data_IF_657191390083
#
_entry.id   IF_657191390083
#
_cell.length_a   1.000
_cell.length_b   1.000
_cell.length_c   1.000
_cell.angle_alpha   90.00
_cell.angle_beta   90.00
_cell.angle_gamma   90.00
#
_symmetry.space_group_name_H-M   'P 1'
#
loop_
_entity.id
_entity.type
_entity.pdbx_description
1 polymer ?
#
# COMPACT_ATOMS: atom_id res chain seq x y z
N UNK A 1 -13.95 -11.24 -9.22
CA UNK A 1 -14.08 -10.94 -7.96
C UNK A 1 -12.54 -10.98 -7.21
N UNK A 2 -12.24 -10.07 -6.47
CA UNK A 2 -11.27 -10.02 -6.23
C UNK A 2 -11.12 -9.92 -4.54
N UNK A 3 -9.63 -10.42 -3.77
CA UNK A 3 -9.82 -11.18 -2.80
C UNK A 3 -10.44 -9.90 -1.54
N UNK A 4 -10.73 -8.61 -1.46
CA UNK A 4 -11.37 -7.87 -0.89
C UNK A 4 -12.57 -8.22 -0.84
N UNK A 5 -13.34 -8.16 -1.99
CA UNK A 5 -14.65 -8.46 -1.89
C UNK A 5 -15.21 -10.26 -1.61
N UNK A 6 -14.14 -11.00 -1.58
CA UNK A 6 -14.67 -11.98 -1.50
C UNK A 6 -14.77 -11.98 0.14
N UNK A 7 -13.66 -11.36 0.70
CA UNK A 7 -13.59 -10.82 2.26
C UNK A 7 -15.09 -10.25 2.45
N UNK A 8 -15.86 -9.47 2.31
CA UNK A 8 -16.81 -8.95 2.67
C UNK A 8 -18.05 -10.03 2.48
N UNK A 9 -17.93 -10.63 1.27
CA UNK A 9 -19.30 -11.74 1.33
C UNK A 9 -18.63 -12.52 2.10
N UNK A 10 -17.43 -13.37 2.51
CA UNK A 10 -17.62 -14.30 3.40
C UNK A 10 -18.06 -13.72 4.81
N UNK A 11 -18.27 -12.34 5.00
CA UNK A 11 -18.22 -11.51 6.29
C UNK A 11 -19.81 -11.83 6.16
N UNK A 12 -20.55 -10.80 5.23
CA UNK A 12 -22.18 -10.90 5.03
C UNK A 12 -22.62 -12.46 4.66
N UNK A 13 -21.92 -13.51 4.81
CA UNK A 13 -22.71 -15.09 5.17
C UNK A 13 -22.09 -15.08 6.46
N UNK A 14 -21.31 -14.64 7.31
CA UNK A 14 -21.24 -14.73 8.51
C UNK A 14 -20.10 -15.70 8.97
N UNK A 15 -19.27 -15.97 8.06
CA UNK A 15 -18.01 -16.68 7.60
C UNK A 15 -16.73 -15.75 8.04
N UNK A 16 -15.93 -16.40 8.71
CA UNK A 16 -14.73 -15.40 8.99
C UNK A 16 -13.33 -16.36 8.44
N UNK A 17 -12.40 -15.63 7.65
CA UNK A 17 -11.50 -16.02 7.31
C UNK A 17 -10.40 -15.73 7.75
N UNK A 18 -9.66 -16.38 8.14
CA UNK A 18 -7.95 -16.80 8.59
C UNK A 18 -7.05 -17.01 8.11
N UNK A 19 -5.70 -16.51 7.85
CA UNK A 19 -4.52 -17.07 7.21
C UNK A 19 -4.35 -18.23 8.59
N UNK A 20 -3.62 -19.65 8.38
CA UNK A 20 -2.99 -20.25 9.41
C UNK A 20 -1.77 -21.05 8.33
N UNK A 21 -0.51 -20.28 8.36
CA UNK A 21 0.14 -20.76 7.37
C UNK A 21 -0.19 -20.64 5.77
N UNK A 22 0.03 -21.57 5.40
CA UNK A 22 -0.03 -21.94 4.11
C UNK A 22 -1.75 -22.01 3.74
N UNK A 23 -2.55 -22.44 4.77
CA UNK A 23 -4.04 -22.71 4.35
C UNK A 23 -4.95 -21.95 5.04
N UNK A 24 -6.07 -21.33 4.51
CA UNK A 24 -7.05 -20.57 4.86
C UNK A 24 -8.13 -21.18 5.58
N UNK A 25 -8.25 -20.69 6.62
CA UNK A 25 -9.18 -20.72 7.55
C UNK A 25 -10.21 -20.63 7.56
N UNK A 26 -11.68 -21.14 7.54
CA UNK A 26 -12.96 -20.54 7.54
C UNK A 26 -13.88 -20.95 8.88
N UNK A 27 -14.20 -19.85 9.93
CA UNK A 27 -15.31 -20.47 10.41
C UNK A 27 -16.53 -19.78 10.60
N UNK A 28 -17.27 -20.35 10.68
CA UNK A 28 -18.00 -21.89 10.87
C UNK A 28 -17.54 -22.54 9.41
N UNK A 29 -17.09 -23.74 9.72
CA UNK A 29 -16.57 -24.34 8.16
C UNK A 29 -17.69 -25.23 7.66
N UNK A 30 -18.84 -25.62 8.77
CA UNK A 30 -19.71 -26.14 8.17
C UNK A 30 -21.12 -25.06 7.07
N UNK A 31 -20.77 -24.31 7.56
CA UNK A 31 -21.98 -23.24 6.87
C UNK A 31 -21.72 -22.40 5.39
N UNK A 32 -20.29 -23.15 5.13
CA UNK A 32 -19.42 -23.04 3.86
C UNK A 32 -20.65 -23.64 2.66
N UNK A 33 -21.13 -22.94 1.86
CA UNK A 33 -21.80 -23.08 0.38
C UNK A 33 -20.87 -23.95 -0.58
N UNK A 34 -21.10 -25.12 -1.11
CA UNK A 34 -20.33 -25.90 -2.06
C UNK A 34 -19.75 -24.84 -2.96
N UNK A 35 -20.64 -23.67 -3.53
CA UNK A 35 -20.09 -22.76 -4.64
C UNK A 35 -19.13 -21.85 -4.25
N UNK A 36 -19.35 -21.46 -2.87
CA UNK A 36 -18.30 -20.21 -2.52
C UNK A 36 -16.98 -20.76 -1.95
N UNK A 37 -16.73 -22.72 -1.62
CA UNK A 37 -16.02 -23.02 -1.08
C UNK A 37 -14.85 -23.15 -2.65
N UNK A 38 -15.56 -23.30 -3.29
CA UNK A 38 -15.22 -23.59 -5.15
C UNK A 38 -14.54 -22.54 -4.90
N UNK A 39 -15.03 -21.12 -4.78
CA UNK A 39 -15.01 -19.54 -5.28
C UNK A 39 -13.42 -19.60 -4.17
N UNK A 40 -13.34 -19.45 -2.90
CA UNK A 40 -12.37 -19.56 -2.11
C UNK A 40 -11.16 -20.57 -2.42
N UNK A 41 -11.35 -22.12 -3.39
CA UNK A 41 -9.98 -22.19 -3.83
C UNK A 41 -9.42 -21.61 -4.85
N UNK A 42 -10.32 -21.58 -5.57
CA UNK A 42 -9.76 -20.55 -7.29
C UNK A 42 -8.78 -19.23 -6.79
N UNK A 43 -9.66 -18.60 -5.43
CA UNK A 43 -8.65 -17.37 -4.95
C UNK A 43 -7.81 -17.59 -3.61
N UNK A 44 -7.57 -18.80 -3.67
CA UNK A 44 -6.72 -18.92 -2.21
C UNK A 44 -5.41 -18.25 -2.05
N UNK A 45 -4.45 -18.53 -3.19
CA UNK A 45 -3.49 -17.85 -2.88
C UNK A 45 -3.65 -16.53 -2.70
N UNK A 46 -4.41 -15.62 -3.88
CA UNK A 46 -4.77 -14.24 -3.44
C UNK A 46 -5.19 -13.41 -2.43
N UNK A 47 -6.07 -14.60 -1.40
CA UNK A 47 -6.85 -13.99 -0.45
C UNK A 47 -5.40 -14.45 0.81
N UNK A 48 -4.89 -15.63 0.63
CA UNK A 48 -3.94 -16.01 1.68
C UNK A 48 -2.72 -14.47 1.52
N UNK A 49 -2.74 -14.36 0.12
CA UNK A 49 -1.64 -13.22 -0.01
C UNK A 49 -2.00 -11.66 0.84
N UNK A 50 -3.18 -11.27 0.33
CA UNK A 50 -4.20 -10.38 0.97
C UNK A 50 -4.42 -10.33 2.48
N UNK A 51 -4.79 -11.27 3.17
CA UNK A 51 -5.04 -11.90 4.70
C UNK A 51 -3.70 -11.68 5.20
N UNK A 52 -2.19 -12.49 4.61
CA UNK A 52 -1.48 -12.41 5.35
C UNK A 52 -0.55 -10.90 5.00
N UNK A 53 -0.88 -9.61 4.10
CA UNK A 53 -0.31 -8.50 3.94
C UNK A 53 -0.64 -7.78 5.70
N UNK A 54 0.70 -7.57 6.49
CA UNK A 54 1.10 -6.62 7.98
C UNK A 54 -0.50 -5.25 7.18
N UNK A 55 -0.97 -5.32 8.44
CA UNK A 55 -1.80 -4.24 8.56
C UNK A 55 -1.23 -2.78 7.96
N UNK A 56 -2.01 -1.89 6.76
CA UNK A 56 -1.42 -0.76 6.37
C UNK A 56 -1.15 -0.12 7.18
N UNK A 57 0.34 0.94 8.06
CA UNK A 57 -0.12 1.99 8.61
C UNK A 57 -0.97 3.27 8.55
N UNK A 58 -1.60 3.11 7.46
CA UNK A 58 -2.37 4.18 6.88
C UNK A 58 -2.00 5.38 6.92
N UNK A 59 -3.07 6.43 7.20
CA UNK A 59 -2.75 8.06 6.62
C UNK A 59 -2.25 8.34 7.37
N UNK A 60 -1.37 9.36 7.21
CA UNK A 60 -0.44 10.18 8.25
C UNK A 60 0.51 9.55 9.26
N UNK A 61 0.74 8.39 8.62
CA UNK A 61 1.51 6.88 9.45
C UNK A 61 3.26 7.72 9.29
N UNK A 62 4.16 7.40 10.66
CA UNK A 62 5.42 7.87 9.74
C UNK A 62 6.17 6.65 9.93
N UNK A 63 6.83 6.46 8.49
CA UNK A 63 8.06 5.72 8.28
C UNK A 63 8.93 5.01 9.55
N UNK A 64 9.67 3.83 9.93
CA UNK A 64 10.63 3.91 10.21
C UNK A 64 11.77 4.38 9.95
N UNK A 65 12.55 5.08 10.60
CA UNK A 65 13.53 5.61 9.86
C UNK A 65 14.80 4.32 9.18
N UNK A 66 14.65 3.36 9.68
CA UNK A 66 15.49 2.15 9.42
C UNK A 66 14.82 1.54 7.99
N UNK A 67 14.07 2.16 7.70
CA UNK A 67 13.51 1.71 6.19
C UNK A 67 14.36 1.31 4.98
N UNK A 68 14.45 0.53 4.63
CA UNK A 68 15.84 -0.04 3.71
C UNK A 68 15.34 0.92 2.38
N UNK A 69 16.41 1.81 1.89
CA UNK A 69 16.50 2.53 0.46
C UNK A 69 16.40 1.61 -0.72
N UNK A 70 15.87 1.89 -1.43
CA UNK A 70 16.17 1.79 -3.33
C UNK A 70 17.03 2.12 -3.54
N UNK A 71 18.16 1.34 -3.95
CA UNK A 71 19.48 2.05 -4.98
C UNK A 71 19.45 2.53 -6.11
N UNK A 72 18.17 1.89 -6.67
CA UNK A 72 18.10 2.36 -8.32
C UNK A 72 16.95 3.82 -8.24
N UNK A 73 17.62 4.44 -9.21
CA UNK A 73 16.50 5.58 -9.42
C UNK A 73 15.37 5.48 -9.91
N UNK A 74 14.53 5.91 -9.29
CA UNK A 74 12.76 5.44 -9.72
C UNK A 74 12.66 6.43 -11.18
N UNK A 75 11.82 5.68 -11.72
CA UNK A 75 11.31 6.10 -13.28
C UNK A 75 10.19 6.68 -13.83
N UNK A 76 9.32 7.35 -12.83
CA UNK A 76 7.98 7.56 -12.64
C UNK A 76 7.73 8.59 -14.33
N UNK A 77 6.77 8.37 -14.39
CA UNK A 77 6.23 9.91 -15.89
C UNK A 77 5.99 10.79 -14.79
N UNK A 78 5.66 11.69 -15.02
CA UNK A 78 5.76 13.38 -14.37
C UNK A 78 4.29 13.23 -13.67
N UNK A 79 3.23 12.68 -14.63
CA UNK A 79 2.42 11.86 -14.06
C UNK A 79 1.94 11.04 -12.63
N UNK A 80 2.62 10.25 -12.11
CA UNK A 80 3.29 8.87 -11.36
C UNK A 80 3.50 10.03 -10.70
N UNK A 81 4.67 10.88 -10.64
CA UNK A 81 5.16 11.68 -9.56
C UNK A 81 3.97 12.59 -9.05
N UNK A 82 3.40 13.33 -10.02
CA UNK A 82 2.55 14.42 -9.35
C UNK A 82 1.37 13.42 -8.23
N UNK A 83 1.76 12.25 -8.62
CA UNK A 83 0.13 11.53 -8.19
C UNK A 83 0.70 11.24 -6.82
N UNK A 84 2.04 10.41 -6.56
CA UNK A 84 2.36 10.40 -5.21
C UNK A 84 2.68 11.40 -4.16
N UNK A 85 3.48 12.43 -4.74
CA UNK A 85 3.93 13.64 -4.11
C UNK A 85 2.54 14.23 -3.87
N UNK A 86 1.35 14.29 -4.34
CA UNK A 86 0.32 14.81 -3.63
C UNK A 86 -0.50 14.13 -2.72
N UNK A 87 -0.56 12.94 -3.12
CA UNK A 87 -1.16 12.35 -1.87
C UNK A 87 -0.42 12.28 -0.57
N UNK A 88 1.37 12.32 -0.54
CA UNK A 88 1.93 12.61 0.60
C UNK A 88 1.54 14.08 1.02
N UNK A 89 1.64 14.83 0.17
CA UNK A 89 1.46 16.60 0.74
C UNK A 89 0.05 16.75 1.52
N UNK A 90 -1.21 16.08 0.96
CA UNK A 90 -2.67 16.11 1.55
C UNK A 90 -2.66 15.97 2.69
N UNK A 91 -1.38 15.29 3.17
CA UNK A 91 -1.69 14.06 4.87
C UNK A 91 -0.83 15.23 5.65
N UNK A 92 -0.15 16.34 5.35
CA UNK A 92 0.88 17.01 6.24
C UNK A 92 -0.57 18.17 6.76
N UNK A 93 -1.30 18.61 5.93
CA UNK A 93 -2.06 19.78 6.17
C UNK A 93 -0.78 20.90 6.05
N UNK A 94 -1.75 21.95 7.03
CA UNK A 94 -0.69 23.79 6.70
C UNK A 94 0.49 23.53 7.47
N UNK A 95 1.02 22.88 8.11
CA UNK A 95 1.61 22.55 9.18
C UNK A 95 3.10 21.50 8.95
N UNK A 96 4.40 21.72 9.29
CA UNK A 96 5.45 20.60 8.95
C UNK A 96 5.07 19.73 9.95
N UNK A 97 4.78 18.73 10.04
CA UNK A 97 4.67 17.50 11.34
C UNK A 97 5.33 16.58 11.04
N UNK A 98 5.51 15.53 11.59
CA UNK A 98 6.86 14.00 11.70
C UNK A 98 6.90 13.65 10.60
N UNK A 99 5.99 13.65 9.58
CA UNK A 99 5.89 12.95 8.13
C UNK A 99 6.99 13.53 6.94
N UNK A 100 6.60 14.84 7.70
CA UNK A 100 7.34 16.18 6.96
C UNK A 100 8.82 15.84 7.08
N UNK A 101 8.94 16.41 8.26
CA UNK A 101 10.22 15.56 8.95
C UNK A 101 11.17 14.58 8.51
N UNK A 102 10.52 13.41 8.68
CA UNK A 102 10.69 12.02 7.78
C UNK A 102 11.08 12.54 6.28
N UNK A 103 10.45 12.78 5.83
CA UNK A 103 10.47 12.91 4.05
C UNK A 103 11.70 13.68 3.80
N UNK A 104 11.80 14.94 4.66
CA UNK A 104 13.08 15.56 4.26
C UNK A 104 14.31 14.96 4.75
N UNK A 105 14.31 14.00 6.16
CA UNK A 105 15.51 13.21 6.10
C UNK A 105 15.84 12.16 5.36
N UNK A 106 14.50 11.66 4.59
CA UNK A 106 14.84 10.73 3.60
C UNK A 106 15.03 11.16 1.99
N UNK A 107 14.92 12.40 1.88
CA UNK A 107 15.54 13.38 0.50
C UNK A 107 17.07 12.93 1.10
N UNK A 108 17.67 13.76 2.23
CA UNK A 108 18.85 13.85 2.89
C UNK A 108 19.53 12.63 2.49
N UNK A 109 19.05 11.70 3.16
CA UNK A 109 19.86 10.58 2.69
C UNK A 109 19.72 9.59 1.23
N UNK A 110 18.75 9.72 0.59
CA UNK A 110 18.90 9.39 -0.90
C UNK A 110 20.26 10.88 -1.26
N UNK A 111 19.76 11.67 -1.11
CA UNK A 111 21.14 13.01 -1.59
C UNK A 111 22.73 12.61 -0.99
N UNK A 112 22.92 12.30 -0.11
CA UNK A 112 24.05 11.93 0.59
C UNK A 112 24.41 10.19 -0.19
N UNK A 113 23.67 9.28 -0.05
CA UNK A 113 23.71 7.86 -0.79
C UNK A 113 23.39 7.65 -2.22
N UNK A 114 22.91 6.82 -2.43
CA UNK A 114 22.71 5.85 -3.92
C UNK A 114 22.14 7.17 -4.81
N UNK A 115 20.97 8.22 -4.21
CA UNK A 115 20.59 9.38 -5.04
C UNK A 115 21.64 10.73 -5.45
N UNK A 116 22.94 10.67 -5.19
CA UNK A 116 23.66 11.48 -5.26
C UNK A 116 23.89 12.20 -6.49
N UNK A 117 23.63 11.36 -7.62
CA UNK A 117 23.27 11.94 -8.90
C UNK A 117 22.32 11.55 -9.26
N UNK A 118 21.11 12.16 -8.94
CA UNK A 118 19.88 11.72 -9.62
C UNK A 118 19.27 13.11 -9.18
N UNK A 119 18.10 13.80 -10.34
CA UNK A 119 17.71 14.81 -10.32
C UNK A 119 16.95 15.63 -8.98
N UNK A 120 16.68 16.33 -8.11
CA UNK A 120 15.86 16.87 -7.37
C UNK A 120 14.90 15.97 -6.71
N UNK A 121 13.95 16.04 -7.95
CA UNK A 121 12.56 15.70 -8.83
C UNK A 121 12.78 14.44 -8.22
N UNK A 122 13.62 13.76 -8.90
CA UNK A 122 14.05 12.13 -8.32
C UNK A 122 13.80 11.49 -7.10
N UNK A 123 14.97 12.60 -6.32
CA UNK A 123 15.06 12.29 -4.68
C UNK A 123 13.48 12.43 -4.11
N UNK A 124 13.05 13.69 -4.29
CA UNK A 124 11.64 14.21 -3.66
C UNK A 124 10.77 13.23 -3.81
N UNK A 125 10.79 12.36 -5.57
CA UNK A 125 9.60 11.21 -5.81
C UNK A 125 10.20 10.26 -4.85
N UNK A 126 11.12 9.57 -5.14
CA UNK A 126 11.69 8.62 -3.93
C UNK A 126 11.28 8.29 -2.52
N UNK A 127 11.73 9.80 -2.00
CA UNK A 127 11.46 9.32 -0.26
C UNK A 127 9.80 9.78 -0.48
N UNK A 128 8.86 10.34 -1.13
CA UNK A 128 7.57 10.56 -0.81
C UNK A 128 6.91 8.87 -1.36
N UNK A 129 7.42 8.25 -2.33
CA UNK A 129 7.59 7.01 -3.31
C UNK A 129 7.24 5.69 -1.63
N UNK A 130 9.13 6.10 -1.07
CA UNK A 130 8.73 5.16 0.46
C UNK A 130 7.70 5.09 1.20
N UNK A 131 7.50 6.64 1.97
CA UNK A 131 6.40 6.95 2.24
C UNK A 131 5.25 5.94 1.57
N UNK A 132 4.81 6.25 0.98
CA UNK A 132 3.85 5.88 0.12
C UNK A 132 3.13 4.30 0.00
N UNK A 133 4.53 3.71 -0.36
CA UNK A 133 4.23 2.21 -0.44
C UNK A 133 4.33 1.63 1.04
N UNK A 134 4.80 1.97 1.72
CA UNK A 134 5.15 1.48 3.48
C UNK A 134 3.73 1.98 4.26
N UNK A 135 2.76 3.23 3.67
CA UNK A 135 1.98 3.78 4.66
C UNK A 135 0.81 2.56 4.13
N UNK A 136 0.65 2.26 2.47
CA UNK A 136 -0.19 1.36 1.68
C UNK A 136 0.16 0.23 1.64
N UNK A 137 1.20 -0.34 2.64
CA UNK A 137 2.13 -1.45 2.52
C UNK A 137 1.76 -1.99 1.06
N UNK A 138 2.03 -1.51 -0.20
CA UNK A 138 1.87 -1.67 -1.32
C UNK A 138 3.51 -1.39 -2.45
N UNK A 139 3.61 -1.94 -3.12
CA UNK A 139 4.26 -1.88 -4.04
C UNK A 139 4.02 -0.72 -4.89
N UNK A 140 5.15 -0.06 -5.23
CA UNK A 140 5.09 1.15 -6.27
C UNK A 140 3.95 0.89 -7.38
N UNK A 141 3.41 -0.06 -8.20
CA UNK A 141 2.96 0.08 -9.14
C UNK A 141 1.32 -0.39 -8.10
N UNK A 142 1.40 -0.87 -7.43
CA UNK A 142 -0.14 -1.06 -6.88
C UNK A 142 -0.20 0.47 -6.22
N UNK A 143 0.60 0.85 -5.69
CA UNK A 143 -0.02 2.29 -5.22
C UNK A 143 -0.27 3.75 -6.24
N UNK A 144 0.14 3.37 -7.16
CA UNK A 144 -0.12 4.30 -8.68
C UNK A 144 -1.46 3.58 -9.37
N UNK A 145 -2.05 2.51 -8.81
CA UNK A 145 -3.21 1.62 -9.39
C UNK A 145 -3.87 1.96 -8.19
N UNK A 146 -3.83 2.28 -7.23
CA UNK A 146 -4.68 2.67 -6.00
C UNK A 146 -4.93 4.33 -6.05
N UNK A 147 -4.02 4.96 -6.26
CA UNK A 147 -4.22 6.64 -6.41
C UNK A 147 -4.98 6.81 -7.96
N UNK A 148 -4.55 6.04 -8.60
CA UNK A 148 -5.73 6.44 -10.06
C UNK A 148 -6.94 5.99 -9.56
N UNK A 149 -7.54 5.21 -9.39
CA UNK A 149 -8.74 4.17 -9.29
C UNK A 149 -9.67 4.96 -7.96
N UNK A 150 -8.76 5.96 -6.86
CA UNK A 150 -9.21 6.59 -5.71
C UNK A 150 -9.70 8.41 -6.42
N UNK A 151 -9.28 8.49 -7.69
CA UNK A 151 -9.40 9.87 -8.61
C UNK A 151 -10.70 9.85 -8.85
N UNK A 152 -11.49 8.66 -9.32
CA UNK A 152 -12.56 8.62 -10.28
C UNK A 152 -13.82 8.49 -9.12
N UNK A 153 -13.53 8.25 -7.82
CA UNK A 153 -15.16 8.51 -7.19
C UNK A 153 -15.06 10.37 -6.82
N UNK A 154 -16.35 10.83 -7.21
CA UNK A 154 -16.90 12.11 -7.00
C UNK A 154 -17.00 12.12 -5.63
N UNK A 155 -16.15 13.31 -4.85
CA UNK A 155 -16.88 13.90 -3.59
C UNK A 155 -17.80 13.50 -3.52
N UNK A 156 -19.14 13.10 -2.91
CA UNK A 156 -20.54 13.33 -3.00
C UNK A 156 -20.91 14.78 -2.07
#
# INVERSE_FOLDING_TARGET
MIAPELYEEAARRGLHLEPRGDKLAVTPGDRVPPDFAETLRQHKAELLDWLNRPACPGWQSVPPLDLSLSPVPPRPTPHDRETVISFILRQGCNKPGSLTAWLVRRENTYYEGHGRKWDCAVIAYAAARDAACWQLNRTEREVLEFLAATRSVPEC
#
